data_IF_309792921239
#
_entry.id   IF_309792921239
#
_cell.length_a   1.000
_cell.length_b   1.000
_cell.length_c   1.000
_cell.angle_alpha   90.00
_cell.angle_beta   90.00
_cell.angle_gamma   90.00
#
_symmetry.space_group_name_H-M   'P 1'
#
loop_
_entity.id
_entity.type
_entity.pdbx_description
1 polymer ?
#
# COMPACT_ATOMS: atom_id res chain seq x y z
N UNK A 1 20.49 -37.32 19.66
CA UNK A 1 19.02 -36.81 18.73
C UNK A 1 17.99 -36.76 20.04
N UNK A 2 17.35 -36.05 20.04
CA UNK A 2 16.39 -35.75 21.80
C UNK A 2 15.39 -36.83 20.99
N UNK A 3 14.99 -37.87 21.82
CA UNK A 3 13.94 -38.47 21.62
C UNK A 3 12.56 -37.60 22.06
N UNK A 4 11.62 -37.73 20.92
CA UNK A 4 10.19 -36.41 21.35
C UNK A 4 10.34 -35.76 20.05
N UNK A 5 11.18 -35.49 19.10
CA UNK A 5 10.70 -34.60 18.09
C UNK A 5 9.85 -35.40 17.29
N UNK A 6 9.08 -34.83 17.02
CA UNK A 6 7.73 -35.39 15.82
C UNK A 6 8.07 -34.31 14.73
N UNK A 7 9.09 -34.63 13.61
CA UNK A 7 8.95 -34.32 12.11
C UNK A 7 7.90 -34.06 11.70
N UNK A 8 7.41 -33.35 11.47
CA UNK A 8 6.01 -33.20 9.65
C UNK A 8 6.40 -32.69 9.08
N UNK A 9 6.88 -33.46 8.37
CA UNK A 9 6.98 -32.57 6.72
C UNK A 9 5.71 -31.55 6.51
N UNK A 10 5.62 -30.71 5.66
CA UNK A 10 4.60 -30.12 5.28
C UNK A 10 4.60 -30.17 3.64
N UNK A 11 3.56 -30.89 3.25
CA UNK A 11 3.57 -30.68 1.77
C UNK A 11 3.49 -29.60 1.00
N UNK A 12 4.16 -29.57 -0.06
CA UNK A 12 4.54 -28.35 -0.75
C UNK A 12 3.40 -27.12 -0.87
N UNK A 13 2.40 -28.02 -1.25
CA UNK A 13 1.29 -27.29 -1.51
C UNK A 13 0.52 -26.53 -0.41
N UNK A 14 0.73 -27.39 0.81
CA UNK A 14 0.26 -26.47 1.92
C UNK A 14 1.09 -25.41 2.83
N UNK A 15 2.54 -25.25 2.30
CA UNK A 15 3.28 -24.31 2.37
C UNK A 15 3.29 -23.16 1.45
N UNK A 16 2.67 -23.66 -0.08
CA UNK A 16 2.09 -22.37 -0.31
C UNK A 16 1.04 -21.47 -0.41
N UNK A 17 0.22 -22.33 -0.06
CA UNK A 17 -0.87 -22.06 0.74
C UNK A 17 -0.88 -20.83 1.84
N UNK A 18 -0.31 -21.52 2.60
CA UNK A 18 -0.25 -20.59 3.96
C UNK A 18 0.73 -19.43 3.67
N UNK A 19 1.56 -19.12 2.61
CA UNK A 19 2.61 -17.72 2.39
C UNK A 19 1.35 -17.24 1.77
N UNK A 20 0.50 -17.93 0.49
CA UNK A 20 0.07 -16.91 -0.01
C UNK A 20 -1.31 -16.64 0.70
N UNK A 21 -1.66 -17.02 1.59
CA UNK A 21 -2.67 -16.79 3.31
C UNK A 21 -2.11 -15.57 3.78
N UNK A 22 -0.91 -15.98 4.56
CA UNK A 22 0.25 -14.70 4.88
C UNK A 22 0.38 -13.54 3.75
N UNK A 23 0.60 -13.60 2.75
CA UNK A 23 0.69 -12.50 2.13
C UNK A 23 -0.94 -11.88 2.65
N UNK A 24 -2.08 -12.09 1.61
CA UNK A 24 -3.14 -11.48 2.03
C UNK A 24 -3.64 -10.60 3.49
N UNK A 25 -3.29 -11.58 4.49
CA UNK A 25 -3.27 -11.04 5.43
C UNK A 25 -2.46 -9.84 6.46
N UNK A 26 -1.25 -9.89 5.58
CA UNK A 26 -0.29 -8.57 5.22
C UNK A 26 -0.74 -7.73 4.64
N UNK A 27 -2.17 -7.22 3.44
CA UNK A 27 -2.25 -6.21 3.05
C UNK A 27 -2.66 -5.33 3.81
N UNK A 28 -3.77 -5.40 5.21
CA UNK A 28 -4.59 -4.64 5.51
C UNK A 28 -3.30 -3.74 6.78
N UNK A 29 -2.32 -4.95 6.94
CA UNK A 29 -1.40 -4.03 8.09
C UNK A 29 -0.30 -3.21 6.99
N UNK A 30 -0.38 -3.31 5.86
CA UNK A 30 0.62 -2.42 5.01
C UNK A 30 0.14 -1.02 5.23
N UNK A 31 -1.52 -0.72 4.96
CA UNK A 31 -2.26 0.23 4.66
C UNK A 31 -2.01 0.68 6.47
N UNK A 32 -2.21 -0.14 7.23
CA UNK A 32 -2.38 0.72 8.93
C UNK A 32 -1.41 1.22 8.91
N UNK A 33 0.41 0.40 8.92
CA UNK A 33 1.22 0.85 9.12
C UNK A 33 1.40 2.30 8.42
N UNK A 34 1.13 2.70 6.96
CA UNK A 34 1.82 3.76 6.67
C UNK A 34 0.90 4.64 6.22
N UNK A 35 -0.28 4.76 7.16
CA UNK A 35 -0.94 5.92 7.87
C UNK A 35 -0.47 6.26 9.02
N UNK A 36 -0.03 5.24 9.65
CA UNK A 36 0.97 5.17 10.87
C UNK A 36 2.09 5.97 11.20
N UNK A 37 2.73 5.50 10.14
CA UNK A 37 3.77 6.18 8.97
C UNK A 37 4.05 7.79 8.76
N UNK A 38 2.67 8.18 8.10
CA UNK A 38 2.58 9.53 7.91
C UNK A 38 2.76 10.24 8.81
N UNK A 39 1.47 9.66 10.10
CA UNK A 39 1.22 10.57 11.62
C UNK A 39 2.23 10.37 12.45
N UNK A 40 3.52 9.68 12.11
CA UNK A 40 4.59 10.05 13.23
C UNK A 40 5.70 10.92 12.21
N UNK A 41 6.06 10.66 11.25
CA UNK A 41 6.93 11.34 10.58
C UNK A 41 6.57 12.83 9.97
N UNK A 42 5.20 13.13 9.94
CA UNK A 42 5.00 14.54 9.01
C UNK A 42 4.20 15.01 9.95
N UNK A 43 3.53 14.20 11.36
CA UNK A 43 2.23 14.83 11.97
C UNK A 43 1.35 14.48 10.54
N UNK A 44 0.99 13.98 10.21
CA UNK A 44 -0.05 14.53 9.77
C UNK A 44 -1.61 13.16 9.83
N UNK A 45 -2.52 13.91 10.42
CA UNK A 45 -3.67 12.93 11.32
C UNK A 45 -4.25 12.43 9.90
N UNK A 46 -4.82 10.72 10.76
CA UNK A 46 -5.62 10.28 9.23
C UNK A 46 -6.63 11.16 9.33
N UNK A 47 -7.51 12.27 9.71
CA UNK A 47 -8.37 12.52 9.25
C UNK A 47 -8.35 13.88 7.86
N UNK A 48 -6.91 13.92 8.23
CA UNK A 48 -6.30 14.97 6.58
C UNK A 48 -5.39 14.30 5.86
N UNK A 49 -5.51 12.57 5.80
CA UNK A 49 -5.01 12.01 4.75
C UNK A 49 -5.92 11.58 3.42
N UNK A 50 -5.36 12.18 2.11
CA UNK A 50 -6.28 11.54 1.10
C UNK A 50 -5.70 10.22 0.92
N UNK A 51 -6.54 8.99 0.19
CA UNK A 51 -6.85 8.05 0.26
C UNK A 51 -6.70 7.84 -1.70
N UNK A 52 -6.12 7.43 -2.42
CA UNK A 52 -6.45 7.72 -3.83
C UNK A 52 -5.92 6.01 -4.25
N UNK A 53 -7.55 5.10 -4.76
CA UNK A 53 -7.10 3.69 -5.17
C UNK A 53 -7.11 3.38 -6.77
N UNK A 54 -6.10 2.96 -7.32
CA UNK A 54 -6.60 2.85 -8.75
C UNK A 54 -6.12 1.38 -9.44
N UNK A 55 -6.81 0.51 -10.14
CA UNK A 55 -7.01 -0.34 -10.41
C UNK A 55 -5.82 -0.43 -11.80
N UNK A 56 -4.75 -1.43 -11.62
CA UNK A 56 -3.49 -1.60 -12.03
C UNK A 56 -3.65 -2.98 -13.10
N UNK A 57 -3.18 -2.70 -13.84
CA UNK A 57 -3.21 -3.84 -15.38
C UNK A 57 -1.98 -4.17 -16.07
N UNK A 58 -1.82 -5.05 -16.27
CA UNK A 58 -1.02 -5.93 -17.62
C UNK A 58 -1.64 -6.68 -18.75
N UNK A 59 -2.40 -7.84 -18.50
CA UNK A 59 -2.81 -8.50 -19.74
C UNK A 59 -3.85 -8.74 -18.98
N UNK A 60 -4.60 -8.71 -17.44
CA UNK A 60 -5.45 -8.48 -16.75
C UNK A 60 -5.13 -7.56 -15.22
N UNK A 61 -6.44 -7.39 -14.82
CA UNK A 61 -5.87 -6.63 -13.41
C UNK A 61 -5.18 -7.30 -12.25
N UNK A 62 -4.08 -6.76 -11.99
CA UNK A 62 -3.38 -7.35 -10.85
C UNK A 62 -3.44 -6.67 -9.85
N UNK A 63 -3.32 -5.71 -9.73
CA UNK A 63 -3.23 -5.19 -8.44
C UNK A 63 -4.10 -3.82 -8.16
N UNK A 64 -4.25 -3.30 -6.77
CA UNK A 64 -4.70 -1.77 -6.50
C UNK A 64 -3.62 -1.27 -6.51
N UNK A 65 -3.23 0.18 -6.62
CA UNK A 65 -2.16 1.01 -6.22
C UNK A 65 -3.19 2.28 -5.36
N UNK A 66 -2.71 1.94 -3.83
CA UNK A 66 -3.33 3.08 -2.78
C UNK A 66 -2.08 4.49 -2.67
N UNK A 67 -2.60 5.09 -3.34
CA UNK A 67 -1.76 6.70 -2.78
C UNK A 67 -2.32 7.30 -1.53
N UNK A 68 -1.10 7.46 -0.68
CA UNK A 68 -1.76 8.34 0.66
C UNK A 68 -0.60 9.86 0.30
N UNK A 69 -1.65 10.87 0.31
CA UNK A 69 -1.08 12.03 0.51
C UNK A 69 -2.11 13.30 1.37
N UNK A 70 -1.61 14.10 1.63
CA UNK A 70 -2.35 15.40 2.56
C UNK A 70 -3.61 15.70 1.47
N UNK A 71 -4.80 16.10 2.55
CA UNK A 71 -6.08 16.21 1.58
C UNK A 71 -6.26 17.28 1.05
N UNK A 72 -5.14 18.51 1.23
CA UNK A 72 -5.44 19.55 0.09
C UNK A 72 -4.15 19.21 -0.87
N UNK A 73 -4.22 19.06 -2.12
CA UNK A 73 -3.22 19.16 -3.22
C UNK A 73 -2.81 17.97 -3.89
N UNK A 74 -2.32 17.29 -4.78
CA UNK A 74 -2.30 16.21 -5.89
C UNK A 74 -0.86 15.51 -5.08
N UNK A 75 -0.31 15.67 -4.52
CA UNK A 75 1.02 14.56 -4.00
C UNK A 75 0.59 13.66 -3.53
N UNK A 76 1.41 12.79 -3.59
CA UNK A 76 1.82 11.27 -3.30
C UNK A 76 2.74 11.25 -2.38
N UNK A 77 2.58 10.89 -1.01
CA UNK A 77 3.66 11.02 -0.08
C UNK A 77 4.22 9.70 0.08
N UNK A 78 3.23 8.65 0.45
CA UNK A 78 3.58 7.11 0.07
C UNK A 78 2.69 5.89 -0.49
N UNK A 79 3.09 5.18 -1.37
CA UNK A 79 2.04 4.29 -2.24
C UNK A 79 1.95 2.83 -1.29
N UNK A 80 0.79 2.25 -1.34
CA UNK A 80 0.74 0.75 -0.81
C UNK A 80 0.28 0.01 -2.36
N UNK A 81 1.09 -1.50 -2.73
CA UNK A 81 0.32 -2.41 -3.74
C UNK A 81 -0.62 -2.76 -2.93
N UNK A 82 -1.48 -3.21 -3.67
CA UNK A 82 -2.44 -4.38 -2.84
C UNK A 82 -2.84 -5.17 -3.86
N UNK A 83 -1.43 -6.19 -4.23
CA UNK A 83 -1.98 -7.44 -5.56
C UNK A 83 -3.11 -8.18 -5.28
N UNK A 84 -3.91 -8.51 -6.23
CA UNK A 84 -4.84 -9.83 -6.12
C UNK A 84 -3.83 -10.72 -6.27
N UNK A 85 -3.99 -11.71 -5.56
CA UNK A 85 -3.48 -13.14 -5.21
C UNK A 85 -4.20 -14.11 -5.30
N UNK A 86 -3.56 -15.20 -6.50
CA UNK A 86 -4.31 -16.36 -6.22
C UNK A 86 -5.53 -16.49 -7.29
N UNK A 87 -6.71 -16.54 -7.04
CA UNK A 87 -7.81 -16.69 -7.70
C UNK A 87 -8.41 -15.50 -7.91
N UNK A 88 -8.17 -14.38 -6.95
CA UNK A 88 -8.70 -13.24 -6.53
C UNK A 88 -8.29 -12.60 -8.22
N UNK A 89 -9.21 -12.02 -8.79
CA UNK A 89 -9.38 -11.19 -10.48
C UNK A 89 -10.14 -9.93 -9.92
N UNK A 90 -11.04 -9.56 -10.65
CA UNK A 90 -11.25 -7.98 -10.94
C UNK A 90 -12.93 -8.38 -10.08
N UNK A 91 -13.60 -9.38 -10.00
CA UNK A 91 -15.21 -9.35 -9.06
C UNK A 91 -14.75 -9.79 -7.74
N UNK A 92 -13.76 -10.42 -7.65
CA UNK A 92 -13.29 -10.03 -6.26
C UNK A 92 -13.33 -8.53 -5.49
N UNK A 93 -14.24 -8.64 -3.94
CA UNK A 93 -14.00 -7.58 -3.88
C UNK A 93 -13.37 -6.99 -2.83
N UNK A 94 -11.84 -6.49 -3.48
CA UNK A 94 -10.74 -5.94 -3.23
C UNK A 94 -10.56 -4.72 -2.90
N UNK A 95 -11.74 -3.73 -3.14
CA UNK A 95 -11.93 -2.20 -3.34
C UNK A 95 -12.80 -2.02 -1.98
N UNK A 96 -13.91 -3.23 -1.48
CA UNK A 96 -14.00 -2.61 -0.10
C UNK A 96 -13.19 -3.19 1.10
N UNK A 97 -12.51 -4.48 0.73
CA UNK A 97 -11.71 -4.29 1.67
C UNK A 97 -10.43 -3.69 1.86
N UNK A 98 -9.95 -3.05 1.02
CA UNK A 98 -9.20 -1.47 0.85
C UNK A 98 -9.59 -0.53 1.69
N UNK A 99 -11.08 0.02 1.05
CA UNK A 99 -11.80 0.58 1.94
C UNK A 99 -12.09 0.96 3.46
N UNK A 100 -12.79 -0.38 3.73
CA UNK A 100 -12.68 -0.84 5.18
C UNK A 100 -11.37 -0.60 5.87
N UNK A 101 -10.69 -1.25 5.34
CA UNK A 101 -9.14 -0.92 6.45
C UNK A 101 -9.04 0.62 6.28
N UNK A 102 -8.96 1.39 4.94
CA UNK A 102 -8.53 3.04 5.16
C UNK A 102 -9.50 3.54 6.09
N UNK A 103 -10.73 3.34 6.51
CA UNK A 103 -11.73 3.56 7.17
C UNK A 103 -11.21 3.50 8.84
N UNK A 104 -11.10 2.27 9.04
CA UNK A 104 -10.55 1.61 10.40
C UNK A 104 -9.30 2.56 10.48
N UNK A 105 -8.63 2.90 10.25
CA UNK A 105 -7.52 3.98 10.04
C UNK A 105 -7.99 5.25 10.77
N UNK A 106 -8.91 5.72 10.08
CA UNK A 106 -9.69 6.95 10.85
C UNK A 106 -9.35 7.99 8.94
N UNK A 107 -9.21 7.59 8.12
CA UNK A 107 -8.92 8.20 6.81
C UNK A 107 -10.12 8.20 6.24
N UNK A 108 -10.79 9.73 5.91
CA UNK A 108 -11.88 10.14 5.51
C UNK A 108 -12.09 10.14 3.93
N UNK A 109 -11.07 10.95 3.61
CA UNK A 109 -10.95 11.01 2.14
C UNK A 109 -10.47 9.77 1.37
N UNK A 110 -11.44 9.08 0.72
CA UNK A 110 -11.13 7.96 -0.39
C UNK A 110 -11.84 7.89 -1.93
N UNK A 111 -10.82 7.98 -2.63
CA UNK A 111 -11.26 8.40 -4.19
C UNK A 111 -10.70 6.99 -4.82
N UNK A 112 -11.26 6.06 -5.17
CA UNK A 112 -11.66 5.07 -5.73
C UNK A 112 -11.98 5.55 -7.46
N UNK A 113 -10.71 5.56 -8.19
CA UNK A 113 -10.46 5.62 -9.82
C UNK A 113 -10.96 4.54 -10.81
N UNK A 114 -11.59 4.52 -11.94
CA UNK A 114 -11.81 3.21 -12.33
C UNK A 114 -11.12 3.46 -13.88
N UNK A 115 -9.78 4.44 -13.85
CA UNK A 115 -9.19 4.06 -15.31
C UNK A 115 -8.33 2.93 -14.68
N UNK A 116 -8.20 2.55 -16.14
CA UNK A 116 -7.32 1.24 -16.78
C UNK A 116 -5.76 1.35 -16.66
N UNK A 117 -5.25 1.79 -15.25
CA UNK A 117 -4.03 1.75 -15.21
C UNK A 117 -2.62 1.17 -15.37
N UNK A 118 -1.71 1.44 -16.02
CA UNK A 118 -0.50 0.57 -16.75
C UNK A 118 0.12 -0.14 -15.75
N UNK A 119 0.70 -0.88 -16.04
CA UNK A 119 2.16 -1.27 -14.68
C UNK A 119 3.63 -0.80 -14.56
N UNK A 120 3.40 1.12 -14.18
CA UNK A 120 4.32 1.28 -14.67
C UNK A 120 5.77 1.49 -13.52
N UNK A 121 6.60 1.76 -13.49
CA UNK A 121 7.74 1.83 -12.34
C UNK A 121 8.48 2.51 -12.83
N UNK A 122 8.87 3.77 -12.02
CA UNK A 122 9.74 4.73 -12.09
C UNK A 122 10.81 4.23 -12.66
N UNK A 123 11.65 4.91 -13.44
CA UNK A 123 12.95 4.35 -14.61
C UNK A 123 14.50 4.63 -13.35
N UNK A 124 14.19 5.48 -12.65
CA UNK A 124 15.68 6.18 -11.63
C UNK A 124 15.66 5.29 -10.67
N UNK A 125 14.61 4.77 -9.91
CA UNK A 125 14.29 3.44 -8.68
C UNK A 125 13.89 2.24 -8.43
N UNK A 126 12.83 2.24 -10.05
CA UNK A 126 12.18 0.97 -10.23
C UNK A 126 11.16 0.87 -9.32
N UNK A 127 11.08 2.19 -8.24
CA UNK A 127 9.68 2.01 -7.36
C UNK A 127 8.34 1.59 -8.41
N UNK A 128 7.47 1.13 -8.32
CA UNK A 128 5.81 1.99 -8.67
C UNK A 128 5.27 2.63 -8.51
N UNK A 129 5.04 3.33 -9.37
CA UNK A 129 3.75 4.89 -9.47
C UNK A 129 2.39 4.97 -9.26
N UNK A 130 2.01 5.66 -8.68
CA UNK A 130 1.05 5.48 -8.14
C UNK A 130 -0.12 6.65 -8.37
N UNK A 131 -0.99 6.54 -8.79
CA UNK A 131 -2.36 7.42 -9.04
C UNK A 131 -2.41 8.72 -8.50
N UNK A 132 -2.08 9.84 -8.27
CA UNK A 132 -2.84 11.01 -7.71
C UNK A 132 -4.39 11.73 -7.93
N UNK A 133 -4.70 12.40 -7.51
CA UNK A 133 -6.54 12.68 -7.44
C UNK A 133 -6.84 12.95 -9.05
N UNK A 134 -5.81 13.41 -10.08
CA UNK A 134 -5.85 14.21 -11.36
C UNK A 134 -6.12 12.57 -12.02
N UNK A 135 -5.23 11.24 -11.59
CA UNK A 135 -5.55 10.08 -11.83
C UNK A 135 -4.03 9.95 -13.17
N UNK A 136 -2.93 10.68 -13.00
CA UNK A 136 -1.98 10.37 -13.46
C UNK A 136 -0.91 9.54 -12.38
N UNK A 137 0.01 8.57 -13.01
CA UNK A 137 0.34 7.32 -12.40
C UNK A 137 1.97 8.53 -11.63
N UNK A 138 2.25 8.74 -10.95
CA UNK A 138 3.60 9.93 -10.00
C UNK A 138 4.10 8.70 -8.89
N UNK A 139 5.52 9.43 -9.06
CA UNK A 139 6.24 8.98 -7.91
C UNK A 139 5.85 8.84 -6.65
N UNK A 140 6.39 8.29 -5.57
CA UNK A 140 6.10 9.08 -4.32
C UNK A 140 7.11 9.80 -4.06
N UNK A 141 6.79 10.96 -3.02
CA UNK A 141 7.79 11.74 -2.49
C UNK A 141 7.54 12.41 -1.36
N UNK A 142 8.56 12.16 -0.41
CA UNK A 142 8.39 12.61 1.03
C UNK A 142 8.77 13.89 1.24
N UNK A 143 7.86 14.87 1.56
CA UNK A 143 8.11 16.15 1.45
C UNK A 143 9.30 16.36 2.12
N UNK A 144 10.29 17.43 1.42
CA UNK A 144 11.32 17.78 2.25
C UNK A 144 10.88 18.18 4.03
N UNK A 145 11.93 17.58 4.96
CA UNK A 145 11.50 17.63 6.47
C UNK A 145 12.19 19.13 6.49
N UNK A 146 11.71 20.04 7.13
CA UNK A 146 12.10 21.53 7.47
C UNK A 146 14.02 21.01 8.53
N UNK A 147 14.76 21.93 8.10
CA UNK A 147 16.09 21.30 8.65
C UNK A 147 16.00 21.79 10.14
N UNK A 148 15.55 21.13 10.97
CA UNK A 148 16.30 21.28 11.94
C UNK A 148 17.52 22.34 12.19
N UNK A 149 17.48 23.02 12.20
CA UNK A 149 18.68 23.80 12.36
C UNK A 149 19.99 23.32 13.66
N UNK A 150 20.95 22.20 13.02
CA UNK A 150 22.16 22.15 13.82
C UNK A 150 22.89 23.31 14.48
N UNK A 151 22.54 23.91 15.59
CA UNK A 151 23.11 24.48 16.74
C UNK A 151 23.91 23.62 17.75
N UNK A 152 24.85 22.82 16.91
CA UNK A 152 25.74 22.16 18.22
C UNK A 152 26.89 24.04 17.74
N UNK A 153 26.62 24.70 18.95
CA UNK A 153 27.12 25.59 19.43
C UNK A 153 28.62 24.62 20.23
N UNK A 154 30.05 24.85 19.68
CA UNK A 154 30.72 25.23 20.19
C UNK A 154 32.59 25.47 19.24
#
# INVERSE_FOLDING_TARGET
>A
MLTGCAWQPLLPDAYHAACRNADKLSRPYSVKASVAFLQTMLGLMPADIRAVVGPCYDRRMEEYRVSLGPKTGDEVYHGIVWPLLGAEDEATDAAGEIETVLRETGVKEVLFLDHHFPMEFCDDCGAPLFPNREGELVHTEMPEQPATGSQILH
#
